data_IF_983406267803
#
_entry.id   IF_983406267803
#
_cell.length_a   1.000
_cell.length_b   1.000
_cell.length_c   1.000
_cell.angle_alpha   90.00
_cell.angle_beta   90.00
_cell.angle_gamma   90.00
#
_symmetry.space_group_name_H-M   'P 1'
#
loop_
_entity.id
_entity.type
_entity.pdbx_description
1 polymer ?
#
# COMPACT_ATOMS: atom_id res chain seq x y z
N UNK A 1 1.03 18.47 12.67
CA UNK A 1 0.90 18.15 10.85
C UNK A 1 0.97 16.94 10.25
N UNK A 2 0.02 15.47 11.15
CA UNK A 2 0.17 14.52 10.73
C UNK A 2 -1.39 14.57 10.02
N UNK A 3 -2.08 15.31 10.25
CA UNK A 3 -3.45 14.66 8.97
C UNK A 3 -2.87 14.69 7.57
N UNK A 4 -1.95 15.63 7.35
CA UNK A 4 -1.61 16.10 5.83
C UNK A 4 -0.79 14.27 5.28
N UNK A 5 0.07 14.32 5.75
CA UNK A 5 0.68 13.06 5.27
C UNK A 5 -0.21 11.48 5.66
N UNK A 6 -1.18 11.56 6.92
CA UNK A 6 -1.92 10.19 6.93
C UNK A 6 -3.23 10.40 5.36
N UNK A 7 -3.91 11.38 4.95
CA UNK A 7 -4.32 11.14 4.07
C UNK A 7 -3.55 11.20 2.45
N UNK A 8 -2.78 11.82 2.67
CA UNK A 8 -1.43 11.35 1.54
C UNK A 8 -0.71 10.35 1.55
N UNK A 9 -0.56 9.42 2.28
CA UNK A 9 -0.39 8.20 2.56
C UNK A 9 -1.39 7.43 1.94
N UNK A 10 -2.56 7.50 1.97
CA UNK A 10 -3.56 6.76 1.88
C UNK A 10 -4.35 6.77 -0.04
N UNK A 11 -3.83 7.86 -0.13
CA UNK A 11 -4.29 8.27 -2.07
C UNK A 11 -3.11 7.61 -2.64
N UNK A 12 -1.38 7.72 -2.23
CA UNK A 12 0.02 7.00 -2.83
C UNK A 12 -0.88 5.77 -2.43
N UNK A 13 -0.53 4.99 -1.63
CA UNK A 13 -0.80 3.58 -1.49
C UNK A 13 -1.92 3.46 -2.66
N UNK A 14 -3.46 3.89 -2.83
CA UNK A 14 -4.06 3.54 -3.78
C UNK A 14 -4.20 3.36 -5.20
N UNK A 15 -3.25 4.84 -5.06
CA UNK A 15 -2.35 5.27 -6.30
C UNK A 15 -1.28 4.23 -7.39
N UNK A 16 -0.60 3.73 -6.00
CA UNK A 16 0.38 2.52 -6.36
C UNK A 16 -0.01 1.22 -6.67
N UNK A 17 -1.28 1.15 -5.81
CA UNK A 17 -2.07 -0.23 -5.64
C UNK A 17 -2.98 -0.46 -7.42
N UNK A 18 -3.52 0.01 -7.49
CA UNK A 18 -3.87 0.05 -9.02
C UNK A 18 -3.18 -0.42 -10.26
N UNK A 19 -2.36 0.94 -10.54
CA UNK A 19 -1.41 0.04 -12.08
C UNK A 19 -0.80 -1.15 -11.57
N UNK A 20 -0.29 -1.29 -10.14
CA UNK A 20 0.61 -2.40 -9.90
C UNK A 20 -0.72 -3.83 -9.97
N UNK A 21 -2.00 -3.35 -9.76
CA UNK A 21 -2.73 -4.78 -9.93
C UNK A 21 -3.29 -4.90 -11.27
N UNK A 22 -3.39 -4.03 -11.89
CA UNK A 22 -2.97 -3.66 -13.60
C UNK A 22 -2.48 -4.38 -14.50
N UNK A 23 -0.83 -4.03 -13.94
CA UNK A 23 0.59 -5.10 -14.60
C UNK A 23 0.20 -6.29 -14.40
N UNK A 24 -0.45 -6.85 -13.30
CA UNK A 24 -0.33 -8.38 -12.86
C UNK A 24 -1.04 -9.23 -14.38
N UNK A 25 -2.43 -9.17 -14.29
CA UNK A 25 -3.05 -9.70 -15.55
C UNK A 25 -1.83 -9.30 -17.13
N UNK A 26 -2.08 -8.15 -16.99
CA UNK A 26 -1.06 -7.77 -18.74
C UNK A 26 0.36 -8.59 -18.42
N UNK A 27 1.08 -8.59 -17.47
CA UNK A 27 2.22 -9.12 -17.62
C UNK A 27 1.97 -11.47 -17.68
N UNK A 28 0.84 -11.24 -17.13
CA UNK A 28 0.21 -12.62 -17.88
C UNK A 28 0.23 -13.07 -18.95
N UNK A 29 -0.67 -12.33 -19.42
CA UNK A 29 -1.07 -11.82 -20.79
C UNK A 29 0.33 -11.98 -21.99
N UNK A 30 0.96 -11.64 -21.60
CA UNK A 30 2.14 -11.27 -22.49
C UNK A 30 3.20 -12.20 -22.04
N UNK A 31 3.15 -12.41 -20.56
CA UNK A 31 4.23 -14.46 -20.98
C UNK A 31 3.31 -15.25 -21.67
N UNK A 32 1.82 -15.27 -21.73
CA UNK A 32 1.77 -16.21 -22.54
C UNK A 32 1.47 -16.09 -24.38
N UNK A 33 1.73 -15.27 -24.54
CA UNK A 33 2.03 -14.71 -26.01
C UNK A 33 3.35 -14.98 -26.08
N UNK A 34 4.44 -15.24 -25.74
CA UNK A 34 5.70 -16.04 -26.19
C UNK A 34 6.31 -15.12 -27.29
N UNK A 35 6.26 -13.74 -27.24
CA UNK A 35 7.28 -12.90 -27.64
C UNK A 35 8.44 -12.31 -27.18
N UNK A 36 9.66 -12.96 -27.29
CA UNK A 36 10.65 -12.10 -27.20
C UNK A 36 11.33 -11.02 -26.59
N UNK A 37 10.81 -9.93 -27.87
CA UNK A 37 10.64 -8.66 -27.23
C UNK A 37 9.81 -8.14 -26.56
N UNK A 38 8.99 -8.19 -25.98
CA UNK A 38 7.87 -7.90 -25.02
C UNK A 38 8.50 -8.53 -23.60
N UNK A 39 9.03 -9.91 -23.86
CA UNK A 39 9.67 -10.09 -22.10
C UNK A 39 10.97 -9.55 -21.74
N UNK A 40 11.35 -8.78 -22.55
CA UNK A 40 12.70 -8.21 -21.85
C UNK A 40 11.67 -6.68 -21.61
N UNK A 41 11.28 -6.00 -22.22
CA UNK A 41 10.35 -4.90 -21.42
C UNK A 41 9.77 -5.41 -19.96
N UNK A 42 8.90 -6.48 -19.92
CA UNK A 42 8.39 -7.03 -19.06
C UNK A 42 9.47 -7.41 -17.40
N UNK A 43 10.74 -7.65 -17.99
CA UNK A 43 12.11 -7.89 -17.29
C UNK A 43 12.51 -6.66 -16.37
N UNK A 44 12.27 -5.44 -17.10
CA UNK A 44 12.46 -3.98 -16.51
C UNK A 44 11.20 -3.81 -15.72
N UNK A 45 10.30 -3.39 -16.25
CA UNK A 45 8.95 -3.86 -15.41
C UNK A 45 8.57 -4.80 -14.22
N UNK A 46 8.96 -5.73 -14.38
CA UNK A 46 9.01 -6.66 -12.80
C UNK A 46 9.85 -5.81 -11.60
N UNK A 47 11.31 -5.24 -11.91
CA UNK A 47 12.05 -4.50 -11.11
C UNK A 47 11.70 -3.41 -10.39
N UNK A 48 10.79 -2.60 -11.44
CA UNK A 48 10.33 -1.38 -10.89
C UNK A 48 9.29 -1.66 -10.05
N UNK A 49 8.47 -2.74 -10.85
CA UNK A 49 7.09 -3.00 -9.96
C UNK A 49 7.47 -3.87 -8.74
N UNK A 50 8.59 -4.62 -8.33
CA UNK A 50 9.22 -5.48 -7.39
C UNK A 50 9.37 -3.48 -6.23
N UNK A 51 9.72 -2.76 -6.62
CA UNK A 51 10.57 -1.70 -5.66
C UNK A 51 8.87 -0.83 -5.30
N UNK A 52 7.89 -0.92 -6.30
CA UNK A 52 6.82 -0.23 -6.15
C UNK A 52 5.86 -1.01 -4.88
N UNK A 53 6.21 -2.19 -5.14
CA UNK A 53 5.59 -3.47 -4.12
C UNK A 53 6.25 -3.64 -2.52
N UNK A 54 7.20 -3.03 -2.88
CA UNK A 54 8.12 -2.61 -1.34
C UNK A 54 7.58 -1.33 -0.65
N UNK A 55 7.73 -0.57 -1.40
CA UNK A 55 6.72 0.41 -1.15
C UNK A 55 5.23 0.44 -0.50
N UNK A 56 4.91 -0.23 -0.95
CA UNK A 56 3.05 -0.76 -0.97
C UNK A 56 3.17 -1.67 0.08
N UNK A 57 4.34 -2.46 0.55
CA UNK A 57 4.27 -2.98 1.89
C UNK A 57 4.54 -2.59 2.59
N UNK A 58 5.37 -1.42 2.78
CA UNK A 58 5.61 -0.14 3.95
C UNK A 58 4.73 0.66 4.06
N UNK A 59 3.77 1.28 2.72
CA UNK A 59 3.19 2.34 3.07
C UNK A 59 1.73 1.80 3.73
N UNK A 60 1.31 0.05 3.39
CA UNK A 60 0.20 -0.48 3.70
C UNK A 60 0.79 -0.54 5.36
N UNK A 61 1.50 -1.28 6.02
CA UNK A 61 2.35 -1.68 7.31
C UNK A 61 1.80 -0.46 8.21
N UNK A 62 2.71 1.33 7.95
CA UNK A 62 2.01 1.85 8.50
C UNK A 62 0.49 2.56 8.62
N UNK A 63 0.00 2.01 7.55
CA UNK A 63 -1.11 2.51 7.39
C UNK A 63 -2.42 1.75 8.39
N UNK A 64 -1.72 0.11 8.41
CA UNK A 64 -2.26 -0.67 9.62
C UNK A 64 -2.07 -0.46 10.98
N UNK A 65 -0.31 0.07 11.25
CA UNK A 65 -0.31 0.58 12.39
C UNK A 65 -1.52 1.70 12.83
N UNK A 66 -1.47 2.44 12.37
CA UNK A 66 -2.24 4.01 12.57
C UNK A 66 -3.70 4.20 13.47
N UNK A 67 -4.79 2.62 12.75
CA UNK A 67 -6.07 2.62 13.80
C UNK A 67 -5.87 1.95 14.98
N UNK A 68 -4.69 0.94 15.33
CA UNK A 68 -3.99 0.22 16.47
C UNK A 68 -4.06 1.57 17.25
N UNK A 69 -2.71 2.33 17.06
CA UNK A 69 -2.71 3.27 17.79
C UNK A 69 -3.86 3.93 18.14
N UNK A 70 -4.78 5.09 17.77
CA UNK A 70 -5.78 5.29 17.56
C UNK A 70 -6.51 5.03 18.62
N UNK A 71 -7.28 3.57 18.39
CA UNK A 71 -8.14 2.56 19.06
C UNK A 71 -7.37 2.63 20.68
N UNK A 72 -6.26 2.49 20.71
CA UNK A 72 -5.66 2.64 22.05
C UNK A 72 -5.68 3.65 23.40
N UNK A 73 -5.21 5.00 22.20
CA UNK A 73 -5.46 6.44 22.92
C UNK A 73 -6.98 6.13 23.35
N UNK A 74 -7.80 6.19 22.56
CA UNK A 74 -9.17 6.17 22.71
C UNK A 74 -9.20 5.36 23.61
N UNK A 75 -9.44 4.41 23.96
CA UNK A 75 -9.55 3.35 25.13
C UNK A 75 -9.25 4.23 26.83
N UNK A 76 -7.87 4.46 26.77
CA UNK A 76 -7.16 5.17 27.33
C UNK A 76 -8.16 6.37 28.16
N UNK A 77 -8.74 7.64 27.37
CA UNK A 77 -9.52 8.45 27.85
C UNK A 77 -11.28 8.37 27.96
N UNK A 78 -11.68 6.90 27.47
CA UNK A 78 -12.85 6.45 28.38
C UNK A 78 -12.72 5.69 29.32
N UNK A 79 -11.39 5.20 29.88
CA UNK A 79 -11.19 4.96 31.12
C UNK A 79 -10.76 5.77 32.38
N UNK A 80 -10.63 6.78 32.29
CA UNK A 80 -10.24 7.59 32.83
C UNK A 80 -11.69 8.41 33.09
N UNK A 81 -12.73 8.67 32.36
CA UNK A 81 -14.08 9.20 32.27
C UNK A 81 -15.00 7.85 33.22
N UNK A 82 -15.01 7.03 32.82
CA UNK A 82 -15.38 6.24 33.69
C UNK A 82 -15.10 5.43 34.98
N UNK A 83 -13.93 6.07 35.28
CA UNK A 83 -13.34 6.21 37.23
C UNK A 83 -14.04 7.32 37.43
N UNK A 84 -14.51 8.22 36.78
CA UNK A 84 -14.68 9.97 37.81
C UNK A 84 -16.29 10.11 37.77
N UNK A 85 -16.89 9.07 37.39
CA UNK A 85 -17.94 9.55 37.81
C UNK A 85 -18.61 8.05 38.46
#
# INVERSE_FOLDING_TARGET
>A
MDKFFRKWVRKLHRWIAVPTAILIPIAVVIKLSGNPSWQMFLKKFEMVQSLLMLLLAISGVYLYLLPIYMKWNRKRTRKTKKSAK
#
